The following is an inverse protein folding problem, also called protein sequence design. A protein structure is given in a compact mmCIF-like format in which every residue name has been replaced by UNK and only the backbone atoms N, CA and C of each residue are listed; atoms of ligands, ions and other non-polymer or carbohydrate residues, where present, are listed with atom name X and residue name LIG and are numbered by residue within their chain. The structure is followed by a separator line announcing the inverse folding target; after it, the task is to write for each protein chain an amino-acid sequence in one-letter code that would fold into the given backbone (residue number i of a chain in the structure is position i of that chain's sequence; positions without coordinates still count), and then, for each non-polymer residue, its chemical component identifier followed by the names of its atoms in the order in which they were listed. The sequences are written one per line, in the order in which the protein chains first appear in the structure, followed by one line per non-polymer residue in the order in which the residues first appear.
data_IF_254369283803
#
_entry.id   IF_254369283803
#
_cell.length_a   1.000
_cell.length_b   1.000
_cell.length_c   1.000
_cell.angle_alpha   90.00
_cell.angle_beta   90.00
_cell.angle_gamma   90.00
#
_symmetry.space_group_name_H-M   'P 1'
#
loop_
_entity.id
_entity.type
_entity.pdbx_description
1 polymer ?
#
# COMPACT_ATOMS: atom_id res chain seq x y z
N UNK A 1 23.10 6.83 -5.64
CA UNK A 1 22.39 6.46 -6.79
C UNK A 1 21.62 5.79 -6.35
N UNK A 2 20.16 6.00 -6.14
CA UNK A 2 18.91 5.18 -5.54
C UNK A 2 18.26 4.38 -6.33
N UNK A 3 18.60 3.56 -6.78
CA UNK A 3 17.91 3.05 -7.71
C UNK A 3 16.54 2.06 -7.65
N UNK A 4 15.38 2.82 -8.01
CA UNK A 4 13.86 2.21 -7.80
C UNK A 4 13.99 1.24 -8.83
N UNK A 5 13.77 -0.17 -8.30
CA UNK A 5 13.81 -1.24 -9.13
C UNK A 5 11.99 -2.05 -9.35
N UNK A 6 11.66 -1.60 -9.77
CA UNK A 6 9.99 -2.23 -10.47
C UNK A 6 10.34 -3.67 -11.31
N UNK A 7 10.11 -4.58 -10.67
CA UNK A 7 10.30 -5.64 -11.27
C UNK A 7 8.92 -6.37 -11.76
N UNK A 8 8.53 -6.17 -12.81
CA UNK A 8 7.43 -7.25 -13.94
C UNK A 8 7.75 -8.65 -13.46
N UNK A 9 6.86 -9.15 -12.78
CA UNK A 9 6.50 -10.59 -12.48
C UNK A 9 7.49 -11.50 -12.34
N UNK A 10 7.74 -12.57 -11.72
CA UNK A 10 8.04 -14.07 -11.36
C UNK A 10 7.59 -14.02 -10.08
N UNK A 11 6.31 -15.48 -10.35
CA UNK A 11 6.51 -15.74 -9.32
C UNK A 11 7.44 -17.07 -8.55
N UNK A 12 7.89 -17.47 -7.38
CA UNK A 12 7.52 -18.44 -6.44
C UNK A 12 8.60 -17.67 -5.17
N UNK A 13 7.83 -17.95 -3.93
CA UNK A 13 8.04 -19.00 -3.01
C UNK A 13 7.08 -18.64 -1.84
N UNK A 14 6.77 -19.98 -1.51
CA UNK A 14 5.44 -20.37 -0.38
C UNK A 14 5.87 -19.84 1.05
N UNK A 15 4.68 -19.35 1.62
CA UNK A 15 4.12 -19.23 3.15
C UNK A 15 3.72 -17.77 3.48
N UNK A 16 2.75 -17.02 3.16
CA UNK A 16 2.48 -16.19 3.80
C UNK A 16 1.63 -15.31 3.28
N UNK A 17 0.79 -15.21 1.92
CA UNK A 17 -0.06 -14.71 1.17
C UNK A 17 -0.65 -15.48 0.30
N UNK A 18 -1.64 -16.43 1.09
CA UNK A 18 -2.53 -17.59 0.33
C UNK A 18 -3.55 -17.26 -0.72
N UNK A 19 -3.67 -15.60 -0.75
CA UNK A 19 -5.14 -15.35 -1.25
C UNK A 19 -4.81 -13.64 -2.02
N UNK A 20 -3.54 -13.04 -2.12
CA UNK A 20 -3.90 -11.90 -2.92
C UNK A 20 -3.28 -11.55 -4.05
N UNK A 21 -3.08 -11.41 -5.10
CA UNK A 21 -2.47 -11.88 -6.34
C UNK A 21 -1.98 -10.23 -6.34
N UNK A 22 -0.93 -10.31 -6.55
CA UNK A 22 -0.01 -9.32 -6.17
C UNK A 22 0.42 -8.40 -7.91
N UNK A 23 -0.28 -7.61 -8.10
CA UNK A 23 -0.61 -6.61 -9.07
C UNK A 23 1.14 -6.09 -9.51
N UNK A 24 1.62 -4.81 -8.61
CA UNK A 24 2.53 -4.38 -8.83
C UNK A 24 3.40 -4.29 -7.41
N UNK A 25 4.31 -4.51 -7.48
CA UNK A 25 5.51 -4.50 -6.03
C UNK A 25 6.66 -3.45 -6.54
N UNK A 26 7.40 -3.14 -5.62
CA UNK A 26 8.77 -2.21 -5.36
C UNK A 26 9.23 -2.15 -4.15
N UNK A 27 10.44 -2.39 -4.62
CA UNK A 27 11.63 -1.84 -3.25
C UNK A 27 12.52 -0.76 -3.30
N UNK A 28 12.48 -0.24 -2.07
CA UNK A 28 13.52 0.96 -2.06
C UNK A 28 15.12 0.75 -1.57
N UNK A 29 15.87 1.08 -1.76
CA UNK A 29 16.83 0.46 -1.26
C UNK A 29 18.19 1.97 -0.97
N UNK A 30 18.84 1.52 0.18
CA UNK A 30 19.92 2.84 0.60
C UNK A 30 21.10 1.63 0.96
N UNK A 31 21.97 2.02 -0.27
CA UNK A 31 23.58 1.80 0.12
C UNK A 31 23.55 0.06 0.15
N UNK A 32 22.99 -0.62 -0.52
CA UNK A 32 22.17 -2.30 -0.77
C UNK A 32 21.48 -2.32 0.43
N UNK A 33 20.81 -2.39 0.89
CA UNK A 33 19.81 -2.18 2.35
C UNK A 33 18.64 -1.36 1.85
N UNK A 34 17.75 -2.89 1.87
CA UNK A 34 15.98 -2.79 2.18
C UNK A 34 15.86 -1.84 2.78
N UNK A 35 15.25 -0.74 2.30
CA UNK A 35 14.58 0.82 3.42
C UNK A 35 12.73 0.83 3.75
N UNK A 36 12.42 0.47 2.12
CA UNK A 36 10.56 0.26 1.72
C UNK A 36 10.91 -1.10 1.19
N UNK A 37 9.67 -1.44 1.29
CA UNK A 37 8.84 -2.84 0.33
C UNK A 37 7.98 -2.19 0.17
N UNK A 38 7.27 -1.83 -0.64
CA UNK A 38 5.58 -1.68 -1.31
C UNK A 38 4.99 -2.48 -2.25
N UNK A 39 3.64 -2.10 -2.30
CA UNK A 39 2.74 -3.01 -3.47
C UNK A 39 0.95 -2.39 -3.56
N UNK A 40 0.83 -3.29 -4.83
CA UNK A 40 -1.37 -2.96 -4.32
C UNK A 40 -1.35 -4.56 -5.06
N UNK A 41 -2.02 -5.14 -4.04
CA UNK A 41 -2.32 -6.46 -4.37
C UNK A 41 -4.49 -6.14 -4.85
N UNK A 42 -4.40 -7.49 -5.23
CA UNK A 42 -6.14 -7.53 -5.35
C UNK A 42 -7.07 -7.98 -4.11
N UNK A 43 -7.94 -7.43 -3.90
CA UNK A 43 -8.98 -7.36 -2.53
C UNK A 43 -10.11 -7.15 -2.75
N UNK A 44 -10.99 -8.45 -3.60
CA UNK A 44 -12.24 -8.64 -3.74
C UNK A 44 -12.43 -7.30 -4.85
N UNK A 45 -13.01 -6.82 -4.53
CA UNK A 45 -13.66 -5.63 -5.64
C UNK A 45 -12.65 -4.12 -5.56
N UNK A 46 -11.98 -4.48 -5.14
CA UNK A 46 -10.62 -3.07 -4.93
C UNK A 46 -9.60 -3.58 -4.63
N UNK A 47 -8.71 -2.68 -4.84
CA UNK A 47 -6.81 -3.09 -4.74
C UNK A 47 -6.46 -2.30 -3.88
N UNK A 48 -6.03 -2.96 -2.59
CA UNK A 48 -5.00 -2.81 -1.41
C UNK A 48 -3.69 -2.32 -1.54
N UNK A 49 -3.05 -1.32 -1.49
CA UNK A 49 -1.73 -0.79 -1.23
C UNK A 49 -1.46 -1.40 0.32
N UNK A 50 0.13 -1.98 0.30
CA UNK A 50 0.93 -2.00 1.32
C UNK A 50 2.13 -1.76 1.10
N UNK A 51 2.88 -1.33 2.54
CA UNK A 51 3.99 -0.01 2.59
C UNK A 51 4.42 -1.12 3.81
N UNK A 52 5.87 -1.55 3.51
CA UNK A 52 6.73 -2.60 5.11
C UNK A 52 7.90 -1.48 5.08
N UNK A 53 8.17 -1.18 6.49
CA UNK A 53 9.37 -0.08 6.38
C UNK A 53 10.44 -0.88 7.37
N UNK A 54 11.78 -1.06 7.26
CA UNK A 54 12.52 -1.59 7.70
C UNK A 54 13.05 -0.90 8.89
N UNK A 55 14.48 -1.29 9.48
CA UNK A 55 14.76 -0.36 10.32
C UNK A 55 15.83 0.34 9.84
N UNK A 56 16.39 0.39 8.45
CA UNK A 56 17.29 1.35 7.58
C UNK A 56 16.20 2.41 7.33
N UNK A 57 15.02 2.51 7.21
CA UNK A 57 14.17 3.53 6.99
C UNK A 57 14.45 4.96 7.40
N UNK A 58 14.84 6.21 7.08
CA UNK A 58 15.22 7.38 7.65
C UNK A 58 14.15 8.24 6.89
N UNK A 59 13.30 9.23 7.75
CA UNK A 59 12.47 10.28 7.48
C UNK A 59 12.67 10.92 6.38
N UNK A 60 13.87 11.47 5.66
CA UNK A 60 14.39 11.90 4.75
C UNK A 60 13.88 11.33 3.20
N UNK A 61 13.54 9.77 3.33
CA UNK A 61 12.76 9.24 2.08
C UNK A 61 11.47 9.23 2.16
N UNK A 62 10.94 9.70 3.39
CA UNK A 62 9.34 9.59 2.96
C UNK A 62 8.79 10.40 2.23
N UNK A 63 9.15 12.04 1.61
CA UNK A 63 8.75 12.57 0.30
C UNK A 63 8.74 11.46 -0.59
N UNK A 64 9.87 10.97 -0.88
CA UNK A 64 10.08 10.17 -2.29
C UNK A 64 9.47 8.38 -2.35
N UNK A 65 8.75 8.03 -1.46
CA UNK A 65 8.21 6.92 -0.96
C UNK A 65 6.94 7.48 -1.20
N UNK A 66 6.46 8.47 -0.50
CA UNK A 66 5.04 9.50 -1.04
C UNK A 66 4.70 9.74 -2.06
N UNK A 67 5.56 9.90 -2.84
CA UNK A 67 5.50 10.36 -4.43
C UNK A 67 5.17 9.01 -5.60
N UNK A 68 6.08 7.89 -4.95
CA UNK A 68 6.38 6.83 -5.94
C UNK A 68 4.73 6.11 -5.36
N UNK A 69 4.23 6.26 -4.25
CA UNK A 69 2.64 5.33 -3.95
C UNK A 69 1.71 6.32 -4.69
N UNK A 70 1.51 7.62 -4.56
CA UNK A 70 0.74 8.61 -5.33
C UNK A 70 0.73 8.04 -6.79
N UNK A 71 1.90 7.78 -7.40
CA UNK A 71 2.31 7.41 -8.78
C UNK A 71 1.48 5.99 -8.99
N UNK A 72 1.78 5.56 -8.45
CA UNK A 72 1.07 3.71 -8.08
C UNK A 72 -0.40 3.93 -8.58
N UNK A 73 -0.96 4.50 -6.87
CA UNK A 73 -2.05 4.73 -6.51
C UNK A 73 -3.03 5.57 -8.06
N UNK A 74 -2.08 6.41 -8.91
CA UNK A 74 -2.99 7.36 -9.97
C UNK A 74 -2.99 6.31 -11.10
N UNK A 75 -2.07 5.55 -11.70
CA UNK A 75 -1.94 4.46 -12.52
C UNK A 75 -3.02 2.98 -11.98
N UNK A 76 -2.92 3.22 -11.15
CA UNK A 76 -3.95 1.97 -10.63
C UNK A 76 -5.45 2.48 -11.00
N UNK A 77 -5.74 4.04 -10.52
CA UNK A 77 -7.17 4.56 -10.83
C UNK A 77 -6.97 4.82 -12.21
N UNK A 78 -6.56 5.21 -13.20
CA UNK A 78 -6.55 5.37 -14.69
C UNK A 78 -6.49 4.03 -15.09
N UNK A 79 -6.12 3.08 -14.55
CA UNK A 79 -6.47 1.39 -14.96
C UNK A 79 -8.24 1.15 -14.88
N UNK A 80 -8.52 1.64 -14.07
CA UNK A 80 -10.11 1.65 -13.56
C UNK A 80 -10.17 0.85 -12.67
N UNK A 81 -9.23 0.73 -11.54
CA UNK A 81 -9.32 0.24 -9.74
C UNK A 81 -9.87 0.74 -9.13
N UNK A 82 -10.64 0.08 -8.41
CA UNK A 82 -10.84 0.62 -6.96
C UNK A 82 -9.70 0.84 -6.38
N UNK A 83 -9.48 1.84 -5.34
CA UNK A 83 -8.58 1.41 -4.41
C UNK A 83 -9.17 1.60 -2.58
N UNK A 84 -8.87 0.62 -1.86
CA UNK A 84 -9.27 0.66 -0.68
C UNK A 84 -7.68 0.09 0.50
N UNK A 85 -7.92 0.87 1.45
CA UNK A 85 -6.99 0.21 2.62
C UNK A 85 -7.38 0.03 3.69
N UNK A 86 -7.55 -1.06 4.76
CA UNK A 86 -8.22 -0.97 5.76
C UNK A 86 -7.13 -0.51 7.33
N UNK A 87 -7.20 0.13 7.79
CA UNK A 87 -6.14 1.01 8.64
C UNK A 87 -6.74 0.91 10.42
N UNK A 88 -6.20 0.48 10.67
CA UNK A 88 -5.99 0.15 12.45
C UNK A 88 -5.94 1.73 12.89
N UNK A 89 -7.08 2.27 13.52
CA UNK A 89 -7.25 3.49 14.31
C UNK A 89 -6.02 3.50 15.39
N UNK A 90 -5.68 2.12 15.77
CA UNK A 90 -4.72 2.83 16.71
C UNK A 90 -3.31 3.26 16.60
N UNK A 91 -3.42 3.27 15.27
CA UNK A 91 -2.18 3.87 14.51
C UNK A 91 -2.36 5.19 13.73
N UNK A 92 -2.30 6.31 14.49
CA UNK A 92 -2.59 7.93 14.08
C UNK A 92 -1.94 8.69 12.52
N UNK A 93 -0.46 7.91 13.06
CA UNK A 93 0.33 8.06 11.82
C UNK A 93 0.22 6.80 10.74
N UNK A 94 -0.49 5.78 10.15
CA UNK A 94 -1.26 5.48 9.78
C UNK A 94 -2.24 5.73 8.64
N UNK A 95 -3.31 6.53 9.45
CA UNK A 95 -3.80 7.07 9.25
C UNK A 95 -4.06 8.66 8.70
N UNK A 96 -2.93 9.59 9.38
CA UNK A 96 -2.45 10.46 8.56
C UNK A 96 -2.13 10.15 7.38
N UNK A 97 -0.82 8.97 7.21
CA UNK A 97 -0.66 8.73 5.75
C UNK A 97 -1.59 8.72 4.95
N UNK A 98 -2.64 7.86 5.15
CA UNK A 98 -3.61 7.64 4.58
C UNK A 98 -4.42 8.92 3.80
N UNK A 99 -4.40 9.79 4.52
CA UNK A 99 -5.19 10.85 3.98
C UNK A 99 -4.00 12.13 3.14
N UNK A 100 -2.73 11.86 3.36
CA UNK A 100 -1.38 12.49 2.45
C UNK A 100 -2.00 11.94 1.42
N UNK A 101 -2.08 10.12 1.62
CA UNK A 101 -2.24 9.98 -0.09
C UNK A 101 -3.56 9.95 -0.71
N UNK A 102 -4.85 10.92 -0.34
CA UNK A 102 -6.04 10.98 -0.99
C UNK A 102 -7.13 10.15 -0.43
N UNK A 103 -6.98 8.85 0.93
CA UNK A 103 -7.61 8.45 1.38
C UNK A 103 -8.65 8.70 1.93
N UNK A 104 -10.05 8.68 2.27
CA UNK A 104 -11.42 8.85 3.05
C UNK A 104 -11.86 7.80 3.70
N UNK A 105 -12.24 8.10 5.07
CA UNK A 105 -13.15 7.05 5.57
C UNK A 105 -14.12 7.11 4.76
N UNK A 106 -14.34 5.73 4.88
CA UNK A 106 -15.66 5.25 4.19
C UNK A 106 -16.29 4.25 5.41
N UNK A 107 -16.18 3.07 6.21
CA UNK A 107 -16.81 2.53 6.89
C UNK A 107 -15.87 1.54 7.80
N UNK A 108 -16.48 1.20 9.12
CA UNK A 108 -15.60 0.23 10.02
C UNK A 108 -15.95 -1.17 8.97
N UNK A 109 -14.66 -1.70 9.31
CA UNK A 109 -14.42 -3.38 9.03
C UNK A 109 -13.89 -4.10 10.54
N UNK A 110 -14.80 -4.95 10.73
CA UNK A 110 -14.42 -5.79 11.94
C UNK A 110 -13.68 -7.48 11.14
N UNK A 111 -12.05 -7.74 11.77
CA UNK A 111 -11.53 -8.53 11.56
C UNK A 111 -12.26 -10.36 12.07
N UNK A 112 -12.03 -11.42 11.48
CA UNK A 112 -12.00 -12.40 12.49
C UNK A 112 -11.09 -12.73 13.62
N UNK A 113 -9.96 -11.98 14.06
CA UNK A 113 -9.36 -11.68 15.62
C UNK A 113 -10.11 -10.70 16.30
N UNK A 114 -11.07 -10.34 15.84
CA UNK A 114 -11.82 -9.58 16.74
C UNK A 114 -11.13 -7.90 16.52
N UNK A 115 -10.18 -7.54 15.94
CA UNK A 115 -10.36 -6.00 15.40
C UNK A 115 -11.31 -5.31 14.60
N UNK A 116 -11.45 -4.05 14.49
CA UNK A 116 -11.87 -2.94 14.06
C UNK A 116 -11.05 -1.95 13.52
N UNK A 117 -10.81 -2.78 12.21
CA UNK A 117 -10.21 -1.14 11.20
C UNK A 117 -11.47 -0.14 10.64
N UNK A 118 -10.73 0.64 10.34
CA UNK A 118 -11.20 1.40 9.53
C UNK A 118 -10.79 1.26 7.93
N UNK A 119 -11.79 0.86 6.88
CA UNK A 119 -12.10 1.33 6.00
C UNK A 119 -11.55 2.40 5.03
N UNK A 120 -10.52 2.81 4.59
CA UNK A 120 -10.18 4.22 3.60
C UNK A 120 -10.15 3.35 2.38
N UNK A 121 -10.70 5.10 1.93
CA UNK A 121 -10.83 4.62 -0.25
C UNK A 121 -10.59 6.16 -0.53
N UNK A 122 -9.33 5.92 -2.27
CA UNK A 122 -9.39 6.82 -3.00
C UNK A 122 -10.61 6.74 -3.84
N UNK A 123 -11.90 7.49 -3.64
CA UNK A 123 -12.93 7.56 -4.32
C UNK A 123 -13.21 6.61 -5.40
N UNK A 124 -14.09 5.50 -5.65
CA UNK A 124 -14.61 4.89 -6.64
C UNK A 124 -15.79 5.61 -6.62
N UNK A 125 -16.73 5.82 -7.77
CA UNK A 125 -18.30 6.61 -7.58
C UNK A 125 -18.70 5.64 -6.73
N UNK A 126 -19.44 6.61 -5.81
CA UNK A 126 -20.77 5.99 -4.86
C UNK A 126 -21.70 5.62 -5.90
N UNK A 127 -21.69 4.96 -6.32
CA UNK A 127 -23.10 4.46 -6.85
C UNK A 127 -23.99 3.88 -5.67
#
# INVERSE_FOLDING_TARGET
MTGLVAHPKQARHQHLIDHADILAGWVALDQGKVIVIGGVCEGGDAISPWLLFSEHMKPQYMREIFTTARNVLAEMRAAGFSVCADIDPDYPEAVRMAHLLGFRYHKPVRFPDGRTLRRMTIDARIS
#
